data_IF_283422826801
#
_entry.id   IF_283422826801
#
_cell.length_a   1.000
_cell.length_b   1.000
_cell.length_c   1.000
_cell.angle_alpha   90.00
_cell.angle_beta   90.00
_cell.angle_gamma   90.00
#
_symmetry.space_group_name_H-M   'P 1'
#
loop_
_entity.id
_entity.type
_entity.pdbx_description
1 polymer ?
#
# COMPACT_ATOMS: atom_id res chain seq x y z
N UNK A 1 -25.21 -17.59 0.50
CA UNK A 1 -24.98 -16.06 1.90
C UNK A 1 -24.15 -15.27 0.92
N UNK A 2 -23.70 -14.09 0.84
CA UNK A 2 -22.71 -13.03 -0.09
C UNK A 2 -21.82 -12.99 0.74
N UNK A 3 -21.21 -13.79 1.30
CA UNK A 3 -19.75 -13.11 2.08
C UNK A 3 -18.73 -12.78 1.38
N UNK A 4 -18.40 -12.76 -0.01
CA UNK A 4 -17.36 -12.44 -0.94
C UNK A 4 -17.15 -10.86 -0.91
N UNK A 5 -18.64 -10.28 -0.64
CA UNK A 5 -18.20 -8.83 -0.92
C UNK A 5 -18.00 -8.30 0.64
N UNK A 6 -18.76 -8.56 1.63
CA UNK A 6 -17.74 -7.78 2.75
C UNK A 6 -15.99 -8.16 2.82
N UNK A 7 -15.61 -9.04 2.26
CA UNK A 7 -14.10 -9.35 2.73
C UNK A 7 -13.39 -8.87 1.75
N UNK A 8 -14.45 -7.74 0.75
CA UNK A 8 -13.50 -7.13 -0.83
C UNK A 8 -13.29 -6.21 -0.26
N UNK A 9 -14.32 -5.42 0.49
CA UNK A 9 -13.90 -4.37 0.63
C UNK A 9 -12.93 -4.34 2.01
N UNK A 10 -12.81 -4.97 2.84
CA UNK A 10 -11.94 -5.13 3.63
C UNK A 10 -10.30 -5.00 2.94
N UNK A 11 -10.05 -6.21 1.77
CA UNK A 11 -9.16 -6.14 1.32
C UNK A 11 -8.60 -4.46 0.84
N UNK A 12 -9.48 -3.42 0.16
CA UNK A 12 -9.43 -2.49 -0.61
C UNK A 12 -9.28 -1.62 0.63
N UNK A 13 -9.98 -1.62 1.83
CA UNK A 13 -10.14 -0.83 3.01
C UNK A 13 -8.37 -0.61 3.57
N UNK A 14 -7.61 -1.91 3.36
CA UNK A 14 -6.17 -2.06 4.35
C UNK A 14 -5.44 -1.60 3.02
N UNK A 15 -5.63 -1.67 1.92
CA UNK A 15 -4.76 -1.30 0.68
C UNK A 15 -4.82 0.38 0.76
N UNK A 16 -5.68 1.02 1.41
CA UNK A 16 -6.28 2.61 1.61
C UNK A 16 -5.27 3.05 2.47
N UNK A 17 -5.47 2.38 3.53
CA UNK A 17 -4.94 2.48 4.77
C UNK A 17 -3.30 2.60 4.37
N UNK A 18 -2.56 1.47 3.39
CA UNK A 18 -1.58 1.53 3.26
C UNK A 18 -0.76 2.73 2.26
N UNK A 19 -1.68 3.20 1.55
CA UNK A 19 -2.31 4.42 0.66
C UNK A 19 -1.76 5.50 1.43
N UNK A 20 -2.73 5.96 1.96
CA UNK A 20 -2.64 7.20 3.70
C UNK A 20 -1.67 6.83 3.95
N UNK A 21 -1.11 6.17 4.97
CA UNK A 21 0.30 5.75 5.29
C UNK A 21 0.73 6.64 4.48
N UNK A 22 1.11 6.27 3.13
CA UNK A 22 2.58 6.55 2.45
C UNK A 22 2.15 7.80 1.94
N UNK A 23 1.43 8.75 1.97
CA UNK A 23 0.95 10.07 1.66
C UNK A 23 1.50 11.04 2.76
N UNK A 24 0.79 10.43 3.90
CA UNK A 24 1.68 11.06 5.39
C UNK A 24 2.67 10.92 5.39
N UNK A 25 3.62 9.95 4.98
CA UNK A 25 5.38 9.54 5.20
C UNK A 25 5.63 11.01 4.05
N UNK A 26 4.97 11.14 2.83
CA UNK A 26 5.54 11.65 1.54
C UNK A 26 5.57 13.52 2.18
N UNK A 27 4.08 13.52 2.47
CA UNK A 27 3.75 15.16 2.99
C UNK A 27 4.21 15.54 4.13
N UNK A 28 4.79 14.91 4.88
CA UNK A 28 6.25 15.03 6.00
C UNK A 28 7.50 15.66 5.40
N UNK A 29 8.26 14.75 4.62
CA UNK A 29 9.19 15.37 3.49
C UNK A 29 9.26 16.45 2.80
N UNK A 30 8.01 16.89 2.07
CA UNK A 30 7.66 18.41 1.84
C UNK A 30 7.61 19.30 2.72
N UNK A 31 7.59 19.16 3.61
CA UNK A 31 7.23 20.07 4.41
C UNK A 31 8.79 20.78 5.12
N UNK A 32 9.85 19.82 5.00
CA UNK A 32 11.14 20.55 4.92
C UNK A 32 11.84 21.10 3.72
N UNK A 33 11.62 22.71 3.59
CA UNK A 33 11.70 23.75 2.30
C UNK A 33 13.31 23.22 1.58
N UNK A 34 13.23 23.02 0.26
CA UNK A 34 14.65 22.70 -0.37
C UNK A 34 14.51 22.64 -1.77
N UNK A 35 13.31 21.68 -1.68
CA UNK A 35 14.09 20.80 -3.42
C UNK A 35 12.44 20.03 -3.54
N UNK A 36 11.51 20.99 -3.67
CA UNK A 36 10.25 19.91 -4.71
C UNK A 36 11.06 20.23 -6.08
N UNK A 37 11.46 19.09 -6.60
CA UNK A 37 11.54 18.99 -8.15
C UNK A 37 10.56 18.43 -8.81
N UNK A 38 10.48 18.85 -9.98
CA UNK A 38 9.26 18.33 -10.54
C UNK A 38 9.37 16.69 -11.01
N UNK A 39 10.74 16.13 -10.63
CA UNK A 39 11.09 14.87 -10.56
C UNK A 39 10.20 13.98 -9.41
N UNK A 40 10.47 14.72 -7.92
CA UNK A 40 9.96 14.03 -6.71
C UNK A 40 8.23 13.79 -6.72
N UNK A 41 7.52 15.20 -7.55
CA UNK A 41 6.40 15.09 -7.82
C UNK A 41 5.62 14.04 -9.08
N UNK A 42 6.16 14.05 -10.18
CA UNK A 42 6.00 13.10 -10.92
C UNK A 42 6.59 11.08 -10.53
N UNK A 43 7.00 11.23 -9.72
CA UNK A 43 7.09 9.75 -8.94
C UNK A 43 6.20 9.47 -7.95
N UNK A 44 5.87 10.80 -7.09
CA UNK A 44 5.20 10.72 -5.88
C UNK A 44 3.35 10.34 -6.74
N UNK A 45 3.33 11.12 -8.30
CA UNK A 45 2.12 11.06 -8.80
C UNK A 45 1.71 9.67 -9.41
N UNK A 46 2.83 9.37 -10.49
CA UNK A 46 3.29 7.36 -10.18
C UNK A 46 3.07 6.23 -9.65
N UNK A 47 3.43 6.97 -8.56
CA UNK A 47 3.26 5.88 -7.54
C UNK A 47 2.01 5.81 -6.69
N UNK A 48 0.92 6.73 -6.77
CA UNK A 48 -0.38 6.76 -6.63
C UNK A 48 -1.20 6.36 -7.49
N UNK A 49 -0.88 6.53 -8.47
CA UNK A 49 -1.50 5.69 -9.54
C UNK A 49 -1.15 3.66 -9.43
N UNK A 50 -0.12 3.79 -9.06
CA UNK A 50 -0.04 2.24 -9.49
C UNK A 50 -0.64 1.81 -7.98
N UNK A 51 -0.51 3.03 -6.86
CA UNK A 51 -1.04 1.94 -5.30
C UNK A 51 -2.92 2.01 -5.76
N UNK A 52 -3.15 2.79 -6.48
CA UNK A 52 -4.42 2.54 -6.85
C UNK A 52 -5.42 1.32 -7.26
N UNK A 53 -4.21 0.43 -8.23
CA UNK A 53 -4.57 -0.83 -8.53
C UNK A 53 -5.24 -1.48 -7.51
N UNK A 54 -4.15 -1.84 -6.25
CA UNK A 54 -4.81 -2.89 -5.57
C UNK A 54 -5.90 -2.53 -4.52
N UNK A 55 -6.10 -1.00 -4.82
CA UNK A 55 -7.26 -0.49 -3.88
C UNK A 55 -8.57 -0.95 -5.08
N UNK A 56 -8.76 -0.79 -5.99
CA UNK A 56 -9.80 -0.15 -7.08
C UNK A 56 -10.15 -2.18 -7.53
N UNK A 57 -9.12 -2.94 -8.05
CA UNK A 57 -9.85 -4.30 -8.31
C UNK A 57 -10.43 -5.00 -7.68
N UNK A 58 -10.37 -5.25 -5.97
CA UNK A 58 -11.10 -5.78 -5.20
C UNK A 58 -12.66 -5.24 -5.35
N UNK A 59 -13.04 -3.89 -5.36
CA UNK A 59 -14.65 -3.23 -5.78
C UNK A 59 -15.17 -3.75 -7.07
N UNK A 60 -14.32 -3.97 -7.71
CA UNK A 60 -15.14 -4.11 -9.49
C UNK A 60 -14.90 -5.04 -9.95
N UNK A 61 -13.99 -5.93 -9.63
CA UNK A 61 -13.81 -6.86 -10.19
C UNK A 61 -12.77 -8.32 -9.70
N UNK A 62 -14.04 -9.20 -10.34
CA UNK A 62 -13.56 -10.88 -9.02
C UNK A 62 -13.21 -11.88 -10.89
N UNK A 63 -12.24 -11.46 -11.18
CA UNK A 63 -12.23 -12.37 -12.05
C UNK A 63 -11.01 -12.96 -11.66
N UNK A 64 -9.85 -14.52 -11.41
CA UNK A 64 -8.56 -14.99 -10.94
C UNK A 64 -7.59 -14.23 -11.51
N UNK A 65 -7.68 -13.75 -12.63
CA UNK A 65 -6.12 -13.15 -13.37
C UNK A 65 -6.47 -11.55 -12.38
N UNK A 66 -7.36 -10.68 -12.22
CA UNK A 66 -7.12 -9.63 -11.44
C UNK A 66 -6.95 -9.93 -10.01
N UNK A 67 -6.90 -10.72 -9.37
CA UNK A 67 -6.78 -11.14 -7.80
C UNK A 67 -5.30 -11.19 -7.91
N UNK A 68 -4.68 -12.16 -8.64
CA UNK A 68 -3.68 -12.18 -8.77
C UNK A 68 -2.57 -10.74 -9.25
N UNK A 69 -3.35 -10.01 -10.13
CA UNK A 69 -2.53 -8.46 -10.33
C UNK A 69 -2.90 -8.13 -9.01
N UNK A 70 -3.99 -7.54 -7.98
CA UNK A 70 -4.13 -7.17 -6.64
C UNK A 70 -2.70 -7.66 -5.87
N UNK A 71 -2.74 -8.82 -5.94
CA UNK A 71 -1.54 -9.71 -5.09
C UNK A 71 -0.39 -9.19 -5.57
N UNK A 72 0.16 -9.21 -6.52
CA UNK A 72 1.41 -8.64 -6.95
C UNK A 72 1.65 -7.41 -6.59
N UNK A 73 0.59 -6.48 -6.83
CA UNK A 73 1.00 -5.60 -6.92
C UNK A 73 0.72 -4.91 -4.89
N UNK A 74 0.07 -5.41 -4.59
CA UNK A 74 -0.28 -5.10 -3.22
C UNK A 74 1.53 -5.26 -2.41
N UNK A 75 1.54 -6.62 -2.59
CA UNK A 75 3.48 -7.13 -2.27
C UNK A 75 4.51 -5.88 -2.63
N UNK A 76 4.32 -5.31 -3.64
CA UNK A 76 5.26 -4.63 -4.44
C UNK A 76 5.29 -3.10 -3.84
N UNK A 77 3.59 -2.81 -3.45
CA UNK A 77 3.42 -1.31 -2.37
C UNK A 77 3.99 -1.53 -0.97
N UNK A 78 3.80 -3.06 -0.65
CA UNK A 78 3.73 -2.87 0.53
C UNK A 78 5.36 -3.00 1.01
N UNK A 79 6.25 -3.38 0.03
CA UNK A 79 7.33 -3.74 0.11
C UNK A 79 8.26 -2.22 0.43
N UNK A 80 7.84 -1.59 -0.88
CA UNK A 80 8.17 -0.17 -0.97
C UNK A 80 7.88 0.59 0.05
N UNK A 81 6.46 1.02 0.20
CA UNK A 81 6.15 1.65 1.58
C UNK A 81 6.70 0.99 2.85
N UNK A 82 7.28 0.14 2.98
CA UNK A 82 8.18 0.01 4.35
C UNK A 82 9.68 -0.28 3.97
N UNK A 83 10.15 -0.45 2.91
CA UNK A 83 11.49 0.17 2.60
C UNK A 83 12.03 1.28 2.72
N UNK A 84 11.17 2.37 2.11
CA UNK A 84 11.32 4.22 2.47
C UNK A 84 11.26 4.56 3.56
N UNK A 85 10.62 4.30 4.50
CA UNK A 85 11.24 5.14 5.81
C UNK A 85 12.17 4.30 6.31
N UNK A 86 12.06 2.98 6.31
CA UNK A 86 13.42 2.32 6.75
C UNK A 86 14.83 3.03 6.31
N UNK A 87 14.95 3.47 4.46
CA UNK A 87 16.00 4.11 4.73
C UNK A 87 16.25 5.54 5.35
N UNK A 88 15.25 6.09 5.56
CA UNK A 88 15.57 7.25 6.69
C UNK A 88 15.89 7.14 7.93
N UNK A 89 16.00 6.06 8.29
CA UNK A 89 16.23 5.51 9.18
C UNK A 89 17.83 5.32 9.61
N UNK A 90 18.26 4.65 8.17
CA UNK A 90 19.66 4.54 7.82
C UNK A 90 20.57 5.84 7.83
N UNK A 91 19.81 6.68 6.74
CA UNK A 91 20.59 7.63 6.28
C UNK A 91 21.15 8.68 7.38
N UNK A 92 19.96 8.82 8.61
CA UNK A 92 20.64 9.07 9.86
C UNK A 92 20.48 11.27 9.45
N UNK A 93 20.45 11.20 8.52
CA UNK A 93 20.52 12.35 7.60
C UNK A 93 19.70 13.66 7.83
N UNK A 94 17.97 13.15 7.15
CA UNK A 94 17.11 13.40 7.64
C UNK A 94 16.51 13.68 8.89
N UNK A 95 16.07 15.15 9.47
CA UNK A 95 15.83 15.51 10.67
C UNK A 95 14.41 14.90 10.78
N UNK A 96 14.40 13.89 10.32
CA UNK A 96 13.04 12.90 10.89
C UNK A 96 13.29 12.04 12.38
N UNK A 97 12.07 12.60 13.00
CA UNK A 97 11.83 11.47 14.15
C UNK A 97 12.11 10.19 13.94
N UNK A 98 12.76 9.27 14.22
CA UNK A 98 13.19 7.88 13.98
C UNK A 98 11.20 7.40 14.31
N UNK A 99 10.77 7.63 15.65
CA UNK A 99 9.77 7.18 16.22
C UNK A 99 8.43 7.09 15.19
N UNK A 100 8.59 8.06 14.06
CA UNK A 100 7.57 8.04 12.92
C UNK A 100 7.84 7.30 11.66
N UNK A 101 9.35 7.01 11.40
CA UNK A 101 9.18 6.68 10.66
C UNK A 101 9.12 4.92 10.79
N UNK A 102 9.60 4.46 12.23
CA UNK A 102 9.39 3.49 12.83
C UNK A 102 7.50 3.31 12.63
N UNK A 103 6.49 4.47 13.04
CA UNK A 103 5.35 4.18 13.21
C UNK A 103 4.31 4.08 11.60
N UNK A 104 5.07 4.97 10.70
CA UNK A 104 5.25 4.27 9.41
C UNK A 104 5.07 2.98 8.82
N UNK A 105 6.55 2.37 9.19
CA UNK A 105 6.90 0.86 9.06
C UNK A 105 5.70 0.18 9.69
N UNK A 106 5.31 0.46 10.75
CA UNK A 106 3.97 -0.62 11.73
C UNK A 106 2.93 -0.45 10.55
N UNK A 107 2.18 0.71 10.47
CA UNK A 107 1.28 0.53 9.41
C UNK A 107 1.02 0.36 8.24
N UNK A 108 2.18 0.37 7.63
CA UNK A 108 2.00 -0.20 6.12
C UNK A 108 2.45 -1.17 6.33
N UNK A 109 3.14 -2.24 7.16
CA UNK A 109 3.72 -3.69 7.11
C UNK A 109 2.63 -4.04 7.77
N UNK A 110 1.98 -3.52 9.03
CA UNK A 110 0.67 -4.55 9.22
C UNK A 110 -0.33 -4.91 8.33
N UNK A 111 -1.04 -3.30 7.91
CA UNK A 111 -2.08 -3.22 7.02
C UNK A 111 -1.53 -4.05 5.77
N UNK A 112 -0.39 -3.60 4.88
CA UNK A 112 0.04 -4.51 4.03
C UNK A 112 -0.43 -6.09 4.13
N UNK A 113 0.86 -6.68 4.94
CA UNK A 113 0.31 -8.11 5.52
C UNK A 113 -0.85 -8.65 5.65
N UNK A 114 -1.51 -7.92 6.55
CA UNK A 114 -3.11 -8.16 7.02
C UNK A 114 -3.97 -8.61 5.56
N UNK A 115 -3.92 -7.12 4.25
CA UNK A 115 -4.46 -7.42 2.94
C UNK A 115 -3.60 -8.22 2.48
N UNK A 116 -2.71 -8.29 1.93
CA UNK A 116 -1.96 -9.67 1.36
C UNK A 116 -2.22 -11.13 1.63
N UNK A 117 -2.61 -11.20 3.24
CA UNK A 117 -3.16 -12.58 3.91
C UNK A 117 -4.76 -12.47 3.08
N UNK A 118 -5.45 -11.50 3.41
CA UNK A 118 -7.19 -11.53 2.90
C UNK A 118 -6.77 -11.36 1.52
N UNK A 119 -6.42 -11.33 0.56
CA UNK A 119 -6.43 -11.28 -0.61
C UNK A 119 -6.31 -13.18 -1.24
N UNK A 120 -4.52 -13.12 -0.81
CA UNK A 120 -4.61 -14.85 -0.98
C UNK A 120 -6.04 -15.53 -0.30
N UNK A 121 -6.78 -15.10 0.76
CA UNK A 121 -8.02 -15.99 1.07
C UNK A 121 -8.73 -15.85 0.08
N UNK A 122 -8.86 -14.46 -0.65
CA UNK A 122 -10.44 -14.36 -1.67
C UNK A 122 -9.81 -14.98 -2.84
N UNK A 123 -8.49 -15.29 -2.85
CA UNK A 123 -8.05 -15.94 -4.52
C UNK A 123 -8.95 -17.17 -4.09
N UNK A 124 -8.55 -17.96 -3.14
CA UNK A 124 -8.74 -19.43 -2.81
C UNK A 124 -10.40 -19.80 -2.46
N UNK A 125 -11.18 -18.66 -2.27
CA UNK A 125 -12.26 -18.99 -2.35
C UNK A 125 -12.79 -19.23 -3.31
N UNK A 126 -12.47 -18.27 -5.25
CA UNK A 126 -13.20 -18.41 -6.12
C UNK A 126 -12.62 -19.93 -6.61
N UNK A 127 -11.43 -20.59 -6.14
CA UNK A 127 -11.28 -21.81 -6.63
C UNK A 127 -12.59 -23.23 -6.30
N UNK A 128 -12.99 -22.76 -4.88
CA UNK A 128 -13.96 -24.08 -4.63
C UNK A 128 -15.41 -23.40 -5.20
N UNK A 129 -15.50 -22.56 -5.94
CA UNK A 129 -17.20 -22.44 -6.92
C UNK A 129 -16.73 -23.49 -8.49
N UNK A 130 -16.52 -24.07 -8.47
CA UNK A 130 -15.98 -24.58 -9.99
C UNK A 130 -16.26 -26.46 -9.16
#
# INVERSE_FOLDING_TARGET
MNNAKPSRIDISLLFLIQLIGFLLYKTRLMIAPGEMTLGILNTISLWMVISFVPVTIPLIVNSKIYKIITLVFGIIITLVNIFLPFLSIIDNTTREPIIWAISMITICGISGITAIIKTIGWIKSSQNLV
#
